data_IF_541576302394
#
_entry.id   IF_541576302394
#
_cell.length_a   1.000
_cell.length_b   1.000
_cell.length_c   1.000
_cell.angle_alpha   90.00
_cell.angle_beta   90.00
_cell.angle_gamma   90.00
#
_symmetry.space_group_name_H-M   'P 1'
#
loop_
_entity.id
_entity.type
_entity.pdbx_description
1 polymer ?
#
# COMPACT_ATOMS: atom_id res chain seq x y z
N UNK A 1 -30.08 11.68 18.56
CA UNK A 1 -29.01 10.78 19.25
C UNK A 1 -27.74 12.19 19.38
N UNK A 2 -26.77 12.19 20.51
CA UNK A 2 -25.70 12.94 20.61
C UNK A 2 -25.10 12.44 19.32
N UNK A 3 -24.16 13.31 18.73
CA UNK A 3 -23.11 13.18 18.15
C UNK A 3 -22.00 12.30 18.69
N UNK A 4 -21.32 10.88 18.60
CA UNK A 4 -20.23 11.01 19.25
C UNK A 4 -18.74 12.14 19.02
N UNK A 5 -18.23 12.47 20.14
CA UNK A 5 -17.26 13.43 19.85
C UNK A 5 -15.91 12.50 19.17
N UNK A 6 -15.98 12.27 18.19
CA UNK A 6 -14.75 12.37 17.15
C UNK A 6 -13.40 12.34 17.96
N UNK A 7 -12.96 11.07 18.23
CA UNK A 7 -11.71 10.60 18.67
C UNK A 7 -10.54 10.01 17.70
N UNK A 8 -9.58 10.62 17.64
CA UNK A 8 -8.48 10.47 16.45
C UNK A 8 -7.94 8.99 16.92
N UNK A 9 -7.87 7.89 15.57
CA UNK A 9 -7.54 6.53 15.61
C UNK A 9 -9.31 5.83 15.85
N UNK A 10 -10.34 6.73 16.19
CA UNK A 10 -11.67 5.40 16.06
C UNK A 10 -12.34 5.33 14.99
N UNK A 11 -13.19 4.40 14.64
CA UNK A 11 -14.02 4.09 13.62
C UNK A 11 -14.95 4.21 13.85
N UNK A 12 -15.70 5.28 12.65
CA UNK A 12 -17.21 5.48 12.64
C UNK A 12 -17.94 5.18 11.64
N UNK A 13 -18.78 4.91 11.64
CA UNK A 13 -20.01 5.43 10.27
C UNK A 13 -20.22 6.97 9.24
N UNK A 14 -19.82 7.46 8.38
CA UNK A 14 -20.92 8.05 7.87
C UNK A 14 -22.25 8.25 7.74
N UNK A 15 -23.01 9.42 7.57
CA UNK A 15 -24.13 9.43 7.49
C UNK A 15 -24.67 8.16 6.14
N UNK A 16 -23.99 8.32 5.11
CA UNK A 16 -24.26 6.87 4.24
C UNK A 16 -24.08 5.81 4.47
N UNK A 17 -23.34 5.21 5.47
CA UNK A 17 -22.65 4.04 6.29
C UNK A 17 -21.79 3.83 5.63
N UNK A 18 -21.25 4.65 5.34
CA UNK A 18 -19.62 4.40 4.59
C UNK A 18 -18.61 3.86 5.90
N UNK A 19 -17.58 2.94 6.27
CA UNK A 19 -17.09 3.02 7.24
C UNK A 19 -15.87 3.76 7.20
N UNK A 20 -15.46 4.71 8.11
CA UNK A 20 -14.12 5.36 8.11
C UNK A 20 -13.80 5.56 9.64
N UNK A 21 -11.79 5.92 9.23
CA UNK A 21 -11.39 5.99 10.70
C UNK A 21 -10.95 7.84 10.45
N UNK A 22 -11.11 8.18 12.07
CA UNK A 22 -10.75 9.53 12.24
C UNK A 22 -9.29 9.53 12.36
N UNK A 23 -8.10 10.60 11.57
CA UNK A 23 -6.99 10.45 11.98
C UNK A 23 -6.50 11.48 12.23
N UNK A 24 -7.02 12.78 12.34
CA UNK A 24 -7.05 13.83 13.02
C UNK A 24 -8.09 14.66 13.42
N UNK A 25 -7.92 15.51 14.64
CA UNK A 25 -8.80 16.40 14.89
C UNK A 25 -8.16 17.62 15.08
N UNK A 26 -8.57 18.51 14.24
CA UNK A 26 -8.30 19.93 14.49
C UNK A 26 -9.38 21.06 14.83
N UNK A 27 -8.93 22.18 15.19
CA UNK A 27 -9.75 22.79 15.64
C UNK A 27 -11.31 22.93 14.65
N UNK A 28 -11.26 23.36 13.27
CA UNK A 28 -12.54 23.23 12.45
C UNK A 28 -12.62 22.34 11.55
N UNK A 29 -11.72 20.85 11.58
CA UNK A 29 -11.56 20.33 10.82
C UNK A 29 -11.08 18.56 11.35
N UNK A 30 -11.86 17.76 10.71
CA UNK A 30 -11.46 16.23 11.15
C UNK A 30 -11.18 15.69 9.76
N UNK A 31 -9.87 15.29 9.71
CA UNK A 31 -9.20 14.42 8.90
C UNK A 31 -9.83 12.86 9.14
N UNK A 32 -10.63 12.26 7.51
CA UNK A 32 -11.11 10.85 7.49
C UNK A 32 -10.65 10.18 7.05
N UNK A 33 -10.49 9.28 7.24
CA UNK A 33 -10.27 8.15 6.23
C UNK A 33 -11.20 7.12 5.71
N UNK A 34 -11.68 6.98 4.55
CA UNK A 34 -12.44 5.48 4.19
C UNK A 34 -11.74 4.50 4.03
N UNK A 35 -12.59 3.53 4.69
CA UNK A 35 -12.08 2.26 5.33
C UNK A 35 -12.50 1.03 3.89
N UNK A 36 -12.88 1.42 2.59
CA UNK A 36 -13.49 0.95 2.28
C UNK A 36 -12.66 1.33 0.54
N UNK A 37 -11.96 2.48 0.67
CA UNK A 37 -11.48 3.10 -0.98
C UNK A 37 -9.93 4.22 -0.24
N UNK A 38 -9.61 3.92 0.86
CA UNK A 38 -8.54 4.21 1.22
C UNK A 38 -8.40 5.91 1.11
N UNK A 39 -9.79 6.43 0.64
CA UNK A 39 -9.07 8.30 0.42
C UNK A 39 -9.25 8.56 1.58
N UNK A 40 -8.72 9.96 1.70
CA UNK A 40 -9.10 10.49 2.71
C UNK A 40 -9.45 12.17 2.23
N UNK A 41 -10.31 12.56 3.42
CA UNK A 41 -11.22 13.72 2.87
C UNK A 41 -11.14 14.32 4.83
N UNK A 42 -10.88 15.72 4.09
CA UNK A 42 -11.63 16.74 5.04
C UNK A 42 -13.20 17.08 5.11
N UNK A 43 -13.49 17.05 6.66
CA UNK A 43 -14.71 17.27 6.86
C UNK A 43 -15.13 18.17 8.25
N UNK A 44 -15.85 19.29 8.19
CA UNK A 44 -16.00 20.21 9.39
C UNK A 44 -16.29 19.77 10.79
N UNK A 45 -15.52 20.04 11.36
CA UNK A 45 -16.04 19.39 12.76
C UNK A 45 -17.55 19.72 13.46
N UNK A 46 -18.05 18.66 13.50
CA UNK A 46 -20.00 18.22 13.47
C UNK A 46 -20.17 18.06 12.16
N UNK A 47 -19.59 17.03 11.83
CA UNK A 47 -19.76 16.78 10.76
C UNK A 47 -20.84 14.92 10.95
N UNK A 48 -21.69 14.78 10.71
CA UNK A 48 -22.55 13.64 11.33
C UNK A 48 -21.77 12.23 11.25
N UNK A 49 -21.43 11.52 12.77
CA UNK A 49 -20.27 10.21 12.67
C UNK A 49 -21.06 9.55 13.59
N UNK A 50 -21.45 8.21 13.14
CA UNK A 50 -22.55 7.32 14.10
C UNK A 50 -21.34 6.29 14.56
N UNK A 51 -21.55 5.80 15.54
CA UNK A 51 -20.64 5.03 16.22
C UNK A 51 -20.62 3.21 15.13
N UNK A 52 -19.76 2.41 15.30
CA UNK A 52 -19.60 1.73 14.62
C UNK A 52 -20.45 0.15 14.88
N UNK A 53 -21.31 0.62 16.51
CA UNK A 53 -22.19 -0.66 16.75
C UNK A 53 -23.20 -0.72 16.83
N UNK A 54 -24.02 -0.72 15.58
CA UNK A 54 -25.73 -1.17 15.47
C UNK A 54 -26.08 -1.03 13.70
N UNK A 55 -25.46 -0.19 13.19
CA UNK A 55 -25.74 0.02 11.46
C UNK A 55 -24.77 -0.79 11.05
N UNK A 56 -25.75 -1.80 9.94
CA UNK A 56 -24.88 -2.66 8.47
C UNK A 56 -23.75 -1.49 8.17
N UNK A 57 -22.62 -1.88 8.06
CA UNK A 57 -22.11 -1.17 7.08
C UNK A 57 -22.64 -1.08 5.65
N UNK A 58 -22.20 0.25 4.94
CA UNK A 58 -23.19 -0.39 3.63
C UNK A 58 -21.85 -0.90 2.91
N UNK A 59 -20.44 -0.92 3.18
CA UNK A 59 -19.43 -1.53 2.63
C UNK A 59 -18.98 -1.96 2.99
N UNK A 60 -18.19 -3.31 2.60
CA UNK A 60 -17.27 -4.20 3.50
C UNK A 60 -16.21 -3.14 3.94
N UNK A 61 -15.18 -3.28 4.99
CA UNK A 61 -13.82 -2.24 4.87
C UNK A 61 -13.16 -3.10 4.16
N UNK A 62 -11.97 -2.62 3.83
CA UNK A 62 -10.72 -3.29 2.46
C UNK A 62 -10.07 -3.97 3.94
N UNK A 63 -9.87 -5.72 3.21
CA UNK A 63 -8.75 -6.00 4.05
C UNK A 63 -7.55 -5.66 4.44
N UNK A 64 -6.88 -5.23 3.79
CA UNK A 64 -5.27 -4.38 4.22
C UNK A 64 -5.61 -2.52 3.89
N UNK A 65 -5.94 -2.28 4.91
CA UNK A 65 -5.87 -0.25 4.37
C UNK A 65 -5.02 -0.22 4.19
N UNK A 66 -4.73 1.40 3.25
CA UNK A 66 -3.19 1.63 3.28
C UNK A 66 -2.96 2.71 4.32
N UNK A 67 -1.53 1.75 4.91
CA UNK A 67 -0.86 2.63 6.28
C UNK A 67 -0.04 3.56 5.12
N UNK A 68 -0.25 4.76 5.98
CA UNK A 68 0.88 6.33 5.55
C UNK A 68 2.54 5.82 5.89
N UNK A 69 2.55 4.93 6.75
CA UNK A 69 3.57 4.10 7.06
C UNK A 69 3.70 2.94 6.16
N UNK A 70 2.81 2.64 5.87
CA UNK A 70 3.89 1.53 5.07
C UNK A 70 4.81 1.84 4.04
N UNK A 71 6.01 1.45 4.70
CA UNK A 71 7.41 1.23 3.71
C UNK A 71 6.35 1.48 2.03
N UNK A 72 7.19 2.19 1.23
CA UNK A 72 7.30 1.67 -0.45
C UNK A 72 7.86 0.63 -0.28
N UNK A 73 6.99 -0.51 -1.00
CA UNK A 73 7.27 -1.66 -1.57
C UNK A 73 8.67 -1.22 -2.69
N UNK A 74 9.88 -0.80 -2.13
CA UNK A 74 11.25 -1.05 -2.84
C UNK A 74 10.68 -1.65 -4.14
N UNK A 75 10.80 -1.20 -5.42
CA UNK A 75 10.49 -1.49 -6.79
C UNK A 75 10.83 -3.37 -6.76
N UNK A 76 10.41 -4.20 -5.94
CA UNK A 76 11.13 -5.78 -6.02
C UNK A 76 11.25 -6.23 -7.52
N UNK A 77 12.47 -6.55 -8.07
CA UNK A 77 12.15 -7.11 -9.10
C UNK A 77 11.01 -8.26 -8.84
N UNK A 78 9.82 -7.98 -9.83
CA UNK A 78 9.33 -9.15 -9.73
C UNK A 78 9.89 -10.92 -9.61
N UNK A 79 9.42 -11.99 -8.65
CA UNK A 79 9.78 -13.14 -8.71
C UNK A 79 10.20 -13.71 -10.15
N UNK A 80 8.39 -13.67 -10.84
CA UNK A 80 8.34 -13.91 -12.02
C UNK A 80 9.56 -13.55 -13.12
N UNK A 81 9.86 -12.51 -13.40
CA UNK A 81 11.18 -11.94 -13.88
C UNK A 81 12.22 -13.43 -14.26
N UNK A 82 12.51 -13.46 -12.63
CA UNK A 82 13.68 -14.41 -12.41
C UNK A 82 13.37 -16.02 -12.70
N UNK A 83 11.85 -16.00 -12.29
CA UNK A 83 11.46 -17.72 -12.42
C UNK A 83 11.12 -18.12 -14.38
N UNK A 84 11.88 -16.95 -15.74
CA UNK A 84 11.96 -17.71 -16.78
C UNK A 84 13.08 -17.90 -17.37
N UNK A 85 13.55 -18.38 -18.22
CA UNK A 85 14.68 -18.34 -19.22
C UNK A 85 15.18 -17.55 -19.64
N UNK A 86 15.59 -16.39 -18.93
CA UNK A 86 15.80 -14.54 -18.77
C UNK A 86 17.47 -14.92 -18.98
N UNK A 87 18.20 -14.30 -19.67
CA UNK A 87 19.43 -14.30 -19.47
C UNK A 87 19.45 -12.66 -18.54
N UNK A 88 20.53 -12.59 -17.93
CA UNK A 88 20.65 -11.25 -17.38
C UNK A 88 20.37 -9.73 -17.86
N UNK A 89 20.73 -10.00 -19.33
CA UNK A 89 20.82 -8.71 -20.24
C UNK A 89 19.14 -8.50 -20.73
N UNK A 90 18.32 -9.97 -20.23
CA UNK A 90 16.23 -10.24 -20.68
C UNK A 90 16.26 -9.46 -19.42
N UNK A 91 16.40 -9.39 -18.48
CA UNK A 91 15.84 -9.31 -16.90
C UNK A 91 16.61 -7.82 -16.84
N UNK A 92 17.50 -7.48 -17.05
CA UNK A 92 17.81 -5.90 -17.13
C UNK A 92 16.62 -5.14 -18.20
N UNK A 93 16.94 -5.62 -19.23
CA UNK A 93 16.08 -4.57 -20.29
C UNK A 93 14.32 -4.65 -19.89
N UNK A 94 13.96 -6.02 -19.38
CA UNK A 94 12.72 -5.78 -18.48
C UNK A 94 12.46 -5.15 -17.62
N UNK A 95 13.15 -4.77 -16.97
CA UNK A 95 13.18 -4.05 -15.23
C UNK A 95 13.52 -2.94 -15.82
N UNK A 96 14.40 -2.38 -16.87
CA UNK A 96 14.65 -1.05 -17.14
C UNK A 96 12.88 -0.29 -17.72
N UNK A 97 12.23 -1.33 -18.77
CA UNK A 97 11.40 -1.23 -19.41
C UNK A 97 10.05 -0.55 -18.68
N UNK A 98 10.00 -1.27 -17.38
CA UNK A 98 8.74 -1.42 -16.30
C UNK A 98 9.31 -0.54 -15.05
N UNK A 99 10.94 0.14 -15.07
CA UNK A 99 11.40 1.07 -14.38
C UNK A 99 10.60 2.50 -14.84
N UNK A 100 9.87 3.15 -13.87
CA UNK A 100 9.70 4.49 -13.90
C UNK A 100 11.17 5.33 -13.69
N UNK A 101 11.13 6.38 -14.28
CA UNK A 101 11.84 7.77 -14.01
C UNK A 101 12.70 7.28 -12.27
N UNK A 102 11.90 6.74 -10.96
CA UNK A 102 12.14 6.73 -9.93
C UNK A 102 13.69 5.59 -9.45
N UNK A 103 13.81 4.71 -11.11
CA UNK A 103 14.62 4.13 -11.07
C UNK A 103 16.24 4.39 -11.39
N UNK A 104 16.07 5.57 -12.77
CA UNK A 104 17.30 6.42 -12.95
C UNK A 104 18.50 6.36 -12.22
N UNK A 105 19.32 5.95 -12.74
CA UNK A 105 20.76 6.17 -12.03
C UNK A 105 21.14 4.92 -10.52
N UNK A 106 20.13 4.05 -10.30
CA UNK A 106 20.70 2.64 -9.57
C UNK A 106 21.30 1.56 -10.55
N UNK A 107 22.26 1.01 -9.52
CA UNK A 107 23.10 -0.26 -10.51
C UNK A 107 22.28 -1.44 -10.81
N UNK A 108 20.99 -1.71 -11.42
CA UNK A 108 19.84 -2.45 -11.75
C UNK A 108 21.11 -4.21 -12.15
N UNK A 109 22.13 -4.34 -11.91
CA UNK A 109 23.17 -5.49 -12.18
C UNK A 109 23.06 -5.85 -10.72
N UNK A 110 23.93 -4.87 -10.20
CA UNK A 110 24.05 -4.96 -8.46
C UNK A 110 22.71 -5.58 -8.00
N UNK A 111 21.97 -5.27 -7.98
CA UNK A 111 20.75 -5.33 -7.01
C UNK A 111 19.98 -6.35 -8.06
N UNK A 112 20.09 -6.69 -9.33
CA UNK A 112 19.58 -8.64 -9.60
C UNK A 112 20.46 -9.39 -8.84
N UNK A 113 21.85 -9.34 -8.55
CA UNK A 113 22.63 -10.32 -8.02
C UNK A 113 22.76 -10.38 -7.05
N UNK A 114 22.16 -9.42 -6.07
CA UNK A 114 21.89 -9.41 -5.18
C UNK A 114 20.54 -10.30 -4.44
N UNK A 115 19.70 -9.78 -5.04
CA UNK A 115 18.27 -10.87 -5.34
C UNK A 115 18.22 -12.04 -5.44
N UNK A 116 19.50 -12.33 -6.60
CA UNK A 116 19.04 -13.68 -7.04
C UNK A 116 19.90 -14.46 -5.80
N UNK A 117 21.56 -13.82 -5.12
CA UNK A 117 21.88 -14.26 -4.08
C UNK A 117 20.55 -14.71 -2.55
N UNK A 118 20.03 -13.54 -2.52
CA UNK A 118 19.50 -13.88 -1.56
C UNK A 118 18.02 -14.89 -1.18
N UNK A 119 17.70 -14.61 -2.75
CA UNK A 119 16.63 -15.67 -3.20
C UNK A 119 16.95 -17.31 -2.87
N UNK A 120 18.15 -17.54 -3.35
CA UNK A 120 18.81 -18.85 -2.73
C UNK A 120 19.02 -19.47 -1.84
N UNK A 121 19.53 -18.07 -1.20
CA UNK A 121 19.74 -18.70 0.70
C UNK A 121 18.35 -18.65 1.35
N UNK A 122 17.23 -18.08 0.62
CA UNK A 122 15.93 -18.75 0.83
C UNK A 122 15.32 -19.69 0.50
N UNK A 123 15.75 -20.73 0.01
CA UNK A 123 15.56 -22.08 -0.91
C UNK A 123 14.84 -22.01 -1.82
N UNK A 124 15.03 -20.79 -2.52
CA UNK A 124 13.72 -20.56 -3.61
C UNK A 124 14.92 -21.24 -5.02
N UNK A 125 13.67 -22.04 -5.37
CA UNK A 125 14.56 -22.35 -7.14
C UNK A 125 15.04 -20.98 -8.06
N UNK A 126 15.63 -20.81 -8.32
CA UNK A 126 16.21 -19.56 -9.15
C UNK A 126 17.60 -20.01 -10.16
N UNK A 127 16.86 -19.89 -12.09
CA UNK A 127 17.43 -20.73 -12.50
C UNK A 127 18.82 -19.98 -12.43
N UNK A 128 20.10 -20.94 -13.20
CA UNK A 128 21.52 -20.17 -12.69
C UNK A 128 21.44 -19.30 -14.01
N UNK A 129 21.58 -17.87 -13.85
CA UNK A 129 21.82 -16.98 -15.09
C UNK A 129 22.90 -16.58 -15.65
N UNK A 130 23.74 -17.14 -16.69
CA UNK A 130 24.72 -16.95 -17.31
C UNK A 130 25.02 -15.34 -16.67
N UNK A 131 26.39 -15.30 -16.80
CA UNK A 131 26.60 -13.83 -16.03
C UNK A 131 28.05 -13.35 -17.63
N UNK A 132 27.32 -13.46 -19.17
CA UNK A 132 28.53 -12.94 -19.81
C UNK A 132 27.90 -11.45 -20.20
#
# INVERSE_FOLDING_TARGET
MPSPDPKAGNRYLTVTGAPVQVLEVRAEILVLQGLASDNRFLVPVGYPLDAPGGKATAFPPRPSPYSPYAKPRRGRPEIKLLAGNMTMRGILRELRRKASAASRGKDLRANVRARIYWLKKRGHAVPDIPVR
#
